data_IF_196857935296
#
_entry.id   IF_196857935296
#
_cell.length_a   1.000
_cell.length_b   1.000
_cell.length_c   1.000
_cell.angle_alpha   90.00
_cell.angle_beta   90.00
_cell.angle_gamma   90.00
#
_symmetry.space_group_name_H-M   'P 1'
#
loop_
_entity.id
_entity.type
_entity.pdbx_description
1 polymer ?
#
# COMPACT_ATOMS: atom_id res chain seq x y z
N UNK A 1 -2.80 -25.14 -13.12
CA UNK A 1 -3.39 -23.53 -13.43
C UNK A 1 -2.42 -22.93 -12.85
N UNK A 2 -2.35 -21.48 -13.89
CA UNK A 2 -1.68 -19.99 -13.37
C UNK A 2 -2.20 -19.32 -12.06
N UNK A 3 -0.81 -18.81 -11.27
CA UNK A 3 -2.02 -18.47 -10.23
C UNK A 3 -1.07 -16.81 -10.05
N UNK A 4 -1.65 -16.18 -10.48
CA UNK A 4 -1.12 -14.48 -10.59
C UNK A 4 -0.36 -14.20 -9.30
N UNK A 5 -1.21 -13.74 -8.47
CA UNK A 5 -0.88 -13.97 -7.28
C UNK A 5 0.19 -15.15 -6.59
N UNK A 6 1.08 -15.57 -7.55
CA UNK A 6 2.78 -16.56 -6.42
C UNK A 6 3.34 -16.22 -8.01
N UNK A 7 3.00 -15.57 -8.64
CA UNK A 7 3.95 -14.81 -9.87
C UNK A 7 4.94 -14.01 -10.02
N UNK A 8 4.74 -12.79 -9.08
CA UNK A 8 5.74 -11.82 -8.15
C UNK A 8 6.96 -12.13 -7.84
N UNK A 9 7.71 -11.51 -7.86
CA UNK A 9 9.46 -11.82 -7.19
C UNK A 9 9.70 -11.64 -5.49
N UNK A 10 8.45 -11.37 -5.29
CA UNK A 10 9.02 -11.40 -3.54
C UNK A 10 8.34 -12.70 -3.17
N UNK A 11 9.61 -13.90 -2.34
CA UNK A 11 9.45 -14.83 -1.85
C UNK A 11 8.86 -15.70 -3.01
N UNK A 12 9.33 -15.56 -4.25
CA UNK A 12 8.75 -16.44 -5.13
C UNK A 12 9.37 -18.10 -5.48
N UNK A 13 8.68 -18.81 -5.29
CA UNK A 13 9.10 -20.23 -5.81
C UNK A 13 8.56 -21.05 -6.38
N UNK A 14 9.10 -22.48 -7.10
CA UNK A 14 9.23 -23.12 -7.91
C UNK A 14 7.68 -24.04 -6.98
N UNK A 15 7.85 -24.24 -5.92
CA UNK A 15 7.18 -25.21 -4.90
C UNK A 15 5.79 -24.79 -5.35
N UNK A 16 5.43 -23.52 -5.46
CA UNK A 16 4.06 -23.04 -5.16
C UNK A 16 3.23 -23.32 -6.30
N UNK A 17 2.32 -23.99 -6.36
CA UNK A 17 1.42 -24.31 -7.21
C UNK A 17 1.10 -23.06 -8.56
N UNK A 18 0.57 -22.99 -9.81
CA UNK A 18 0.59 -22.10 -10.33
C UNK A 18 1.69 -20.74 -10.20
N UNK A 19 2.92 -20.81 -9.64
CA UNK A 19 3.84 -19.70 -9.48
C UNK A 19 4.62 -19.58 -11.13
N UNK A 20 4.48 -20.25 -11.89
CA UNK A 20 4.82 -20.02 -13.34
C UNK A 20 6.49 -20.61 -13.49
N UNK A 21 6.54 -20.28 -14.59
CA UNK A 21 8.33 -20.97 -15.06
C UNK A 21 9.60 -19.66 -14.35
N UNK A 22 9.00 -18.94 -14.07
CA UNK A 22 9.95 -17.94 -13.59
C UNK A 22 9.18 -16.84 -12.79
N UNK A 23 10.06 -15.52 -11.87
CA UNK A 23 9.05 -14.45 -11.29
C UNK A 23 9.15 -13.61 -12.52
N UNK A 24 7.33 -13.23 -12.55
CA UNK A 24 7.32 -12.47 -13.85
C UNK A 24 7.35 -12.88 -14.68
N UNK A 25 6.89 -14.33 -15.29
CA UNK A 25 7.07 -14.93 -16.66
C UNK A 25 5.46 -14.46 -17.11
N UNK A 26 4.98 -14.75 -16.16
CA UNK A 26 3.14 -13.88 -16.67
C UNK A 26 2.54 -12.34 -17.45
N UNK A 27 2.76 -12.08 -18.20
CA UNK A 27 2.89 -10.91 -18.99
C UNK A 27 1.99 -9.52 -17.95
N UNK A 28 0.98 -10.18 -17.74
CA UNK A 28 -0.06 -9.37 -16.78
C UNK A 28 0.29 -9.12 -15.66
N UNK A 29 1.58 -9.61 -15.09
CA UNK A 29 2.02 -9.64 -13.45
C UNK A 29 3.57 -8.56 -13.77
N UNK A 30 4.09 -9.02 -15.07
CA UNK A 30 5.09 -7.95 -15.28
C UNK A 30 4.62 -7.04 -15.94
N UNK A 31 3.59 -6.17 -16.45
CA UNK A 31 2.74 -5.23 -16.77
C UNK A 31 2.86 -4.35 -15.93
N UNK A 32 2.24 -5.22 -15.02
CA UNK A 32 1.71 -4.27 -13.42
C UNK A 32 3.02 -4.28 -13.03
N UNK A 33 3.98 -4.69 -12.66
CA UNK A 33 5.24 -4.49 -12.02
C UNK A 33 6.11 -3.33 -13.06
N UNK A 34 6.45 -3.23 -14.08
CA UNK A 34 7.11 -1.86 -14.91
C UNK A 34 6.44 -1.19 -14.60
N UNK A 35 5.13 -1.39 -14.65
CA UNK A 35 3.81 0.59 -15.12
C UNK A 35 4.18 0.57 -13.60
N UNK A 36 4.51 -0.26 -12.39
CA UNK A 36 4.35 0.98 -11.02
C UNK A 36 6.04 1.32 -10.52
N UNK A 37 6.91 0.38 -11.21
CA UNK A 37 8.35 0.66 -10.80
C UNK A 37 8.55 2.24 -12.16
N UNK A 38 7.85 2.30 -13.39
CA UNK A 38 8.05 3.59 -14.06
C UNK A 38 7.33 4.50 -13.18
N UNK A 39 6.56 4.29 -12.24
CA UNK A 39 5.92 5.24 -11.19
C UNK A 39 6.37 5.39 -9.67
N UNK A 40 7.32 6.40 -9.70
CA UNK A 40 8.20 5.93 -8.30
C UNK A 40 7.70 6.72 -7.24
N UNK A 41 6.35 7.57 -7.58
CA UNK A 41 5.65 8.65 -7.00
C UNK A 41 4.42 7.46 -5.86
N UNK A 42 4.53 6.19 -6.27
CA UNK A 42 3.56 5.21 -5.74
C UNK A 42 3.92 5.32 -3.86
N UNK A 43 2.83 5.34 -3.44
CA UNK A 43 3.50 5.12 -2.02
C UNK A 43 2.57 4.02 -0.88
N UNK A 44 1.67 3.39 -1.90
CA UNK A 44 1.06 2.73 -0.88
C UNK A 44 0.21 1.43 -2.21
N UNK A 45 -0.04 0.27 -2.02
CA UNK A 45 -1.16 -0.51 -2.77
C UNK A 45 -1.99 -1.21 -2.09
N UNK A 46 -2.56 -1.71 -2.81
CA UNK A 46 -4.05 -2.58 -2.62
C UNK A 46 -4.61 -3.46 -3.61
N UNK A 47 -4.39 -5.05 -3.37
CA UNK A 47 -4.56 -5.90 -3.42
C UNK A 47 -6.16 -5.97 -3.41
N UNK A 48 -7.24 -5.86 -4.17
CA UNK A 48 -8.65 -6.26 -3.98
C UNK A 48 -9.21 -7.80 -4.79
N UNK A 49 -9.15 -8.79 -3.64
CA UNK A 49 -9.78 -10.24 -3.96
C UNK A 49 -11.21 -10.32 -2.89
N UNK A 50 -11.23 -11.66 -3.56
CA UNK A 50 -12.30 -12.56 -2.27
C UNK A 50 -11.86 -13.77 -2.37
N UNK A 51 -12.18 -14.54 -1.02
CA UNK A 51 -13.38 -14.13 -0.39
C UNK A 51 -12.57 -14.86 1.00
N UNK A 52 -13.79 -13.97 2.12
CA UNK A 52 -12.98 -14.09 3.27
C UNK A 52 -13.51 -13.31 4.50
N UNK A 53 -13.51 -12.06 4.43
CA UNK A 53 -13.73 -10.83 5.08
C UNK A 53 -12.50 -10.12 5.97
N UNK A 54 -11.58 -10.27 4.88
CA UNK A 54 -10.30 -9.93 5.67
C UNK A 54 -9.53 -8.38 5.07
N UNK A 55 -8.63 -8.02 5.76
CA UNK A 55 -7.61 -7.11 5.78
C UNK A 55 -6.25 -7.93 6.05
N UNK A 56 -5.87 -7.89 4.51
CA UNK A 56 -4.32 -8.62 5.00
C UNK A 56 -2.86 -8.03 4.88
N UNK A 57 -2.35 -8.13 6.03
CA UNK A 57 -0.95 -7.45 5.83
C UNK A 57 0.12 -8.35 5.50
N UNK A 58 1.33 -8.28 4.68
CA UNK A 58 2.51 -8.59 4.71
C UNK A 58 2.98 -8.49 5.93
N UNK A 59 4.13 -10.34 6.30
CA UNK A 59 4.22 -11.05 5.11
C UNK A 59 3.42 -12.07 4.81
N UNK A 60 3.60 -12.65 3.66
CA UNK A 60 3.12 -13.99 3.86
C UNK A 60 4.05 -15.03 3.68
N UNK A 61 5.58 -14.59 3.53
CA UNK A 61 7.19 -14.96 3.97
C UNK A 61 7.88 -15.13 4.97
N UNK A 62 7.48 -14.37 6.05
CA UNK A 62 8.52 -13.82 7.06
C UNK A 62 7.49 -13.74 8.32
N UNK A 63 7.58 -13.83 9.64
CA UNK A 63 6.77 -13.88 10.76
C UNK A 63 7.44 -12.43 10.71
N UNK A 64 6.26 -11.77 12.02
CA UNK A 64 6.34 -10.34 12.21
C UNK A 64 7.98 -9.65 12.83
N UNK A 65 8.50 -11.00 13.50
CA UNK A 65 9.51 -10.16 14.20
C UNK A 65 10.45 -10.89 13.54
N UNK A 66 10.58 -10.68 12.08
CA UNK A 66 11.74 -10.18 10.93
C UNK A 66 11.21 -8.90 10.59
N UNK A 67 10.54 -8.50 10.40
CA UNK A 67 10.38 -6.91 10.16
C UNK A 67 10.52 -5.70 10.95
N UNK A 68 10.98 -4.80 10.00
CA UNK A 68 11.03 -3.65 11.11
C UNK A 68 9.83 -2.93 12.19
N UNK A 69 10.08 -2.94 13.31
CA UNK A 69 8.75 -2.96 14.45
C UNK A 69 8.03 -1.54 13.69
N UNK A 70 8.47 -0.33 13.83
CA UNK A 70 8.33 0.76 12.89
C UNK A 70 6.95 0.56 11.94
N UNK A 71 7.69 -0.34 11.01
CA UNK A 71 6.70 -0.61 10.14
C UNK A 71 5.40 -1.54 10.32
N UNK A 72 5.27 -2.24 11.04
CA UNK A 72 4.28 -3.34 11.85
C UNK A 72 4.04 -2.15 12.89
N UNK A 73 3.92 -1.27 13.72
CA UNK A 73 3.18 -0.41 14.09
C UNK A 73 2.79 0.51 13.24
N UNK A 74 2.92 1.19 12.09
CA UNK A 74 1.84 1.82 10.99
C UNK A 74 1.07 1.03 10.17
N UNK A 75 1.45 -0.47 10.15
CA UNK A 75 0.50 -1.31 10.18
C UNK A 75 -0.60 -1.31 10.70
N UNK A 76 -0.27 -1.52 11.76
CA UNK A 76 -1.06 -1.59 12.94
C UNK A 76 -2.06 -0.01 12.93
N UNK A 77 -1.27 0.67 12.75
CA UNK A 77 -2.33 2.25 13.06
C UNK A 77 -3.16 2.30 11.76
N UNK A 78 -2.85 2.35 10.40
CA UNK A 78 -3.79 1.51 9.29
C UNK A 78 -4.90 0.72 9.88
N UNK A 79 -4.32 -0.36 10.30
CA UNK A 79 -5.58 -1.17 11.16
C UNK A 79 -6.83 -0.75 11.66
N UNK A 80 -6.11 0.03 13.13
CA UNK A 80 -7.03 0.47 13.70
C UNK A 80 -8.02 1.91 12.98
N UNK A 81 -7.70 2.23 11.77
CA UNK A 81 -8.53 3.32 11.51
C UNK A 81 -9.65 2.47 10.20
N UNK A 82 -8.86 1.80 9.38
CA UNK A 82 -9.61 0.84 8.62
C UNK A 82 -10.71 -0.43 9.32
N UNK A 83 -11.07 -0.96 9.96
CA UNK A 83 -11.61 -2.11 10.66
C UNK A 83 -12.64 -1.23 11.28
N UNK A 84 -12.90 -0.37 12.10
CA UNK A 84 -13.99 0.14 12.56
C UNK A 84 -15.22 0.79 10.81
N UNK A 85 -14.21 0.99 9.90
CA UNK A 85 -14.80 1.38 9.06
C UNK A 85 -15.42 0.55 7.98
N UNK A 86 -14.65 -0.56 7.87
CA UNK A 86 -14.89 -2.12 6.71
C UNK A 86 -15.70 -3.01 7.56
N UNK A 87 -15.77 -2.67 8.22
CA UNK A 87 -15.44 -4.47 9.58
C UNK A 87 -15.06 -5.15 9.39
N UNK A 88 -13.86 -4.95 8.64
CA UNK A 88 -13.24 -6.31 8.35
C UNK A 88 -11.56 -6.29 9.76
N UNK A 89 -11.30 -7.61 9.79
CA UNK A 89 -10.20 -7.68 10.94
C UNK A 89 -9.01 -8.16 9.76
N UNK A 90 -8.38 -7.00 10.52
CA UNK A 90 -6.77 -7.18 9.80
C UNK A 90 -6.21 -8.21 10.67
N UNK A 91 -5.20 -9.36 9.52
CA UNK A 91 -4.41 -10.01 10.03
C UNK A 91 -3.36 -10.54 9.20
N UNK A 92 -1.67 -10.99 9.69
CA UNK A 92 -0.41 -11.19 8.88
C UNK A 92 -1.28 -12.08 8.42
N UNK A 93 -0.79 -12.21 7.06
CA UNK A 93 -0.89 -13.59 6.45
C UNK A 93 -0.09 -14.50 6.85
N UNK A 94 1.35 -14.10 7.44
CA UNK A 94 2.19 -15.58 8.02
C UNK A 94 1.83 -15.54 9.47
N UNK A 95 1.20 -14.54 10.02
CA UNK A 95 1.41 -14.84 11.22
C UNK A 95 -0.23 -16.13 11.71
N UNK A 96 -0.91 -15.59 10.82
CA UNK A 96 -2.58 -15.58 11.66
C UNK A 96 -3.15 -16.83 10.36
N UNK A 97 -2.72 -16.91 9.02
CA UNK A 97 -3.33 -17.14 7.64
C UNK A 97 -2.51 -18.59 7.10
N UNK A 98 -1.03 -18.36 7.45
CA UNK A 98 -0.16 -19.51 7.15
C UNK A 98 -0.08 -20.94 8.00
N UNK A 99 -1.28 -21.73 7.84
CA UNK A 99 -1.13 -22.51 8.12
C UNK A 99 -0.27 -24.02 8.71
N UNK A 100 1.26 -23.77 7.28
CA UNK A 100 2.18 -24.63 7.90
C UNK A 100 3.26 -23.93 7.30
N UNK A 101 3.57 -23.23 8.53
CA UNK A 101 4.58 -21.79 8.87
C UNK A 101 6.27 -22.29 8.07
N UNK A 102 6.43 -23.63 7.70
CA UNK A 102 8.04 -24.26 7.21
C UNK A 102 7.51 -24.09 5.22
N UNK A 103 6.19 -24.32 4.94
CA UNK A 103 5.81 -23.85 4.02
C UNK A 103 4.89 -22.98 3.55
N UNK A 104 5.40 -21.60 3.18
CA UNK A 104 5.35 -20.16 3.01
C UNK A 104 4.99 -20.22 1.50
N UNK A 105 3.64 -19.65 1.19
CA UNK A 105 2.67 -19.16 0.17
C UNK A 105 3.54 -17.96 -0.55
N UNK A 106 4.38 -17.79 -0.87
CA UNK A 106 5.31 -16.73 -1.72
C UNK A 106 4.52 -16.37 -2.98
N UNK A 107 5.48 -14.94 -3.63
CA UNK A 107 5.30 -14.64 -4.83
C UNK A 107 4.04 -13.84 -5.00
N UNK A 108 3.31 -12.85 -3.72
CA UNK A 108 2.29 -12.62 -3.57
C UNK A 108 2.44 -11.10 -4.36
N UNK A 109 1.69 -10.62 -4.85
CA UNK A 109 1.90 -9.21 -5.36
C UNK A 109 2.10 -7.82 -4.08
N UNK A 110 0.99 -7.85 -3.11
CA UNK A 110 1.64 -7.13 -1.63
C UNK A 110 3.01 -7.22 -1.08
N UNK A 111 3.24 -8.51 -0.98
CA UNK A 111 5.09 -9.00 -0.57
C UNK A 111 5.36 -7.68 -1.00
N UNK A 112 5.91 -8.02 -2.78
CA UNK A 112 6.12 -7.53 -4.03
C UNK A 112 5.95 -6.17 -3.62
N UNK A 113 5.23 -5.45 -3.31
CA UNK A 113 4.83 -4.10 -3.31
C UNK A 113 5.42 -3.18 -1.81
N UNK A 114 5.80 -4.41 -0.63
CA UNK A 114 6.43 -3.94 -0.14
C UNK A 114 7.66 -3.90 0.09
N UNK A 115 7.83 -5.82 -0.44
CA UNK A 115 9.96 -6.11 -0.07
C UNK A 115 10.46 -5.34 -1.02
N UNK A 116 9.97 -4.82 -2.24
CA UNK A 116 10.49 -4.36 -3.49
C UNK A 116 10.20 -3.22 -3.62
N UNK A 117 9.01 -2.00 -3.83
CA UNK A 117 8.82 -1.42 -3.53
C UNK A 117 9.02 -0.47 -2.78
N UNK A 118 9.02 -0.71 -1.66
CA UNK A 118 9.21 -0.17 0.04
C UNK A 118 8.09 0.81 0.43
N UNK A 119 6.52 0.24 0.27
CA UNK A 119 5.60 0.53 0.29
C UNK A 119 4.36 -0.06 1.30
N UNK A 120 3.79 0.85 1.65
CA UNK A 120 2.55 -0.28 2.97
C UNK A 120 1.75 -0.83 1.94
N UNK A 121 1.40 -2.22 2.07
CA UNK A 121 0.61 -2.75 1.19
C UNK A 121 -0.82 -4.04 1.71
N UNK A 122 -1.42 -4.02 1.33
CA UNK A 122 -2.53 -4.80 1.64
C UNK A 122 -3.54 -5.43 0.41
N UNK A 123 -3.81 -7.04 1.02
CA UNK A 123 -4.70 -7.39 0.38
C UNK A 123 -5.87 -7.60 0.49
N UNK A 124 -7.16 -6.81 0.47
CA UNK A 124 -8.68 -7.51 1.00
C UNK A 124 -8.87 -8.71 0.08
N UNK A 125 -9.31 -9.33 1.20
CA UNK A 125 -10.40 -10.69 0.98
C UNK A 125 -12.11 -9.84 1.10
N UNK A 126 -12.58 -10.10 -0.08
CA UNK A 126 -13.98 -8.88 0.14
C UNK A 126 -14.83 -10.40 0.15
N UNK A 127 -16.00 -9.80 1.00
CA UNK A 127 -17.00 -10.68 0.86
C UNK A 127 -16.90 -11.94 2.54
N UNK A 128 -17.79 -11.85 3.42
CA UNK A 128 -17.79 -12.92 4.12
C UNK A 128 -19.05 -13.73 4.07
N UNK A 129 -19.60 -14.21 3.36
CA UNK A 129 -21.18 -15.18 3.35
C UNK A 129 -21.61 -15.52 4.90
N UNK A 130 -20.48 -15.98 5.54
CA UNK A 130 -20.57 -16.53 6.95
C UNK A 130 -20.85 -14.81 7.78
N UNK A 131 -20.13 -14.42 7.72
CA UNK A 131 -20.56 -12.99 8.69
C UNK A 131 -22.03 -12.38 8.57
N UNK A 132 -22.04 -12.44 7.28
CA UNK A 132 -23.68 -11.99 6.59
C UNK A 132 -25.00 -12.26 7.32
N UNK A 133 -24.73 -13.73 7.13
CA UNK A 133 -25.77 -14.81 7.60
C UNK A 133 -25.83 -14.63 9.00
N UNK A 134 -25.04 -14.36 10.14
CA UNK A 134 -24.71 -14.83 11.45
C UNK A 134 -24.03 -13.65 12.35
N UNK A 135 -23.23 -12.54 11.67
CA UNK A 135 -22.85 -11.97 12.70
C UNK A 135 -21.33 -11.68 12.92
N UNK A 136 -20.65 -12.92 13.11
CA UNK A 136 -19.95 -13.82 13.21
C UNK A 136 -18.65 -14.02 11.95
N UNK A 137 -17.53 -13.87 12.20
CA UNK A 137 -16.45 -13.78 11.03
C UNK A 137 -16.21 -15.04 10.56
N UNK A 138 -15.86 -15.19 9.60
CA UNK A 138 -14.73 -16.68 9.26
C UNK A 138 -14.07 -16.83 10.03
N UNK A 139 -13.08 -18.13 10.12
CA UNK A 139 -12.04 -17.93 10.81
C UNK A 139 -11.03 -18.05 9.55
N UNK A 140 -9.70 -18.04 10.02
CA UNK A 140 -8.71 -17.55 9.53
C UNK A 140 -8.05 -18.90 8.06
N UNK A 141 -8.69 -20.00 8.87
CA UNK A 141 -8.54 -21.40 8.20
C UNK A 141 -9.43 -21.34 7.13
N UNK A 142 -10.88 -20.68 6.85
CA UNK A 142 -11.66 -21.12 6.02
C UNK A 142 -11.23 -21.38 4.87
N UNK A 143 -10.50 -21.53 3.94
CA UNK A 143 -10.13 -22.00 2.69
C UNK A 143 -9.36 -23.56 2.59
N UNK A 144 -9.30 -24.03 3.81
CA UNK A 144 -8.78 -25.15 4.12
C UNK A 144 -9.95 -26.22 4.59
N UNK A 145 -10.78 -25.77 5.76
CA UNK A 145 -11.85 -26.30 6.50
C UNK A 145 -13.06 -26.18 5.75
N UNK A 146 -13.44 -24.85 5.04
CA UNK A 146 -14.81 -25.05 4.39
C UNK A 146 -15.49 -24.18 5.78
N UNK A 147 -16.78 -23.61 5.88
CA UNK A 147 -17.60 -23.55 6.63
C UNK A 147 -18.19 -24.68 7.55
N UNK A 148 -18.91 -24.48 8.67
CA UNK A 148 -19.64 -25.56 9.42
C UNK A 148 -21.00 -25.78 8.84
N UNK A 149 -21.73 -26.52 9.02
CA UNK A 149 -22.81 -27.09 8.94
C UNK A 149 -23.39 -26.09 9.04
N UNK A 150 -23.73 -25.38 10.47
CA UNK A 150 -24.69 -24.45 10.53
C UNK A 150 -24.39 -23.08 10.04
N UNK A 151 -23.20 -22.95 10.14
CA UNK A 151 -22.51 -21.96 8.64
C UNK A 151 -23.74 -22.24 7.45
N UNK A 152 -22.77 -23.27 7.15
CA UNK A 152 -23.67 -23.19 5.29
C UNK A 152 -25.17 -22.74 5.70
N UNK A 153 -25.93 -23.71 6.02
CA UNK A 153 -27.14 -23.62 6.21
C UNK A 153 -27.58 -22.12 7.09
N UNK A 154 -27.24 -21.69 7.78
CA UNK A 154 -27.39 -19.79 7.88
C UNK A 154 -27.06 -19.01 6.95
N UNK A 155 -25.82 -19.32 5.91
CA UNK A 155 -25.86 -19.03 4.53
C UNK A 155 -27.19 -19.12 3.38
N UNK A 156 -27.23 -20.02 3.37
CA UNK A 156 -28.51 -20.86 2.75
C UNK A 156 -29.68 -20.08 3.42
N UNK A 157 -30.20 -19.94 4.31
CA UNK A 157 -31.14 -19.28 5.16
C UNK A 157 -31.41 -17.86 4.42
N UNK A 158 -30.00 -17.62 4.80
CA UNK A 158 -29.97 -15.48 4.20
C UNK A 158 -30.13 -15.26 3.13
N UNK A 159 -29.88 -15.86 2.12
CA UNK A 159 -29.53 -16.28 0.96
C UNK A 159 -31.19 -15.99 -0.02
N UNK A 160 -31.87 -17.05 0.69
CA UNK A 160 -33.37 -16.98 0.55
C UNK A 160 -33.67 -15.20 -0.08
N UNK A 161 -33.88 -14.59 1.45
CA UNK A 161 -34.61 -12.94 1.25
C UNK A 161 -32.95 -12.15 0.64
N UNK A 162 -31.57 -12.62 0.91
CA UNK A 162 -30.94 -11.08 0.20
C UNK A 162 -30.17 -11.65 -1.14
N UNK A 163 -30.19 -12.74 -1.13
CA UNK A 163 -29.36 -12.89 -2.46
C UNK A 163 -30.12 -14.05 -3.40
N UNK A 164 -31.30 -13.48 -3.82
CA UNK A 164 -32.12 -14.72 -4.45
C UNK A 164 -31.78 -15.09 -5.61
N UNK A 165 -31.82 -16.61 -5.58
CA UNK A 165 -31.09 -17.43 -7.30
C UNK A 165 -29.41 -17.78 -6.59
N UNK A 166 -29.18 -17.71 -5.69
CA UNK A 166 -27.88 -18.22 -5.26
C UNK A 166 -27.98 -19.53 -4.92
N UNK A 167 -28.97 -20.29 -4.92
CA UNK A 167 -28.89 -21.54 -4.79
C UNK A 167 -30.20 -21.99 -5.61
N UNK A 168 -30.10 -23.11 -6.25
CA UNK A 168 -30.46 -23.09 -7.80
C UNK A 168 -31.17 -24.71 -7.18
N UNK A 169 -32.51 -24.86 -7.48
CA UNK A 169 -33.22 -25.67 -6.92
C UNK A 169 -32.94 -27.04 -7.47
N UNK A 170 -32.79 -28.29 -6.85
CA UNK A 170 -32.92 -29.66 -7.77
C UNK A 170 -33.14 -29.79 -8.76
N UNK A 171 -33.03 -30.26 -10.04
CA UNK A 171 -33.71 -30.85 -10.87
C UNK A 171 -32.76 -31.61 -11.77
N UNK A 172 -33.71 -32.56 -12.36
CA UNK A 172 -33.34 -34.07 -13.27
C UNK A 172 -32.66 -33.25 -14.62
N UNK A 173 -31.20 -34.15 -14.95
CA UNK A 173 -31.00 -33.44 -16.24
C UNK A 173 -30.61 -34.93 -16.83
N UNK A 174 -30.61 -34.97 -18.13
CA UNK A 174 -30.32 -36.00 -18.84
C UNK A 174 -28.44 -35.66 -19.46
N UNK A 175 -27.56 -36.09 -18.71
CA UNK A 175 -26.64 -35.62 -19.16
C UNK A 175 -25.66 -36.12 -20.46
N UNK A 176 -25.09 -35.90 -21.28
CA UNK A 176 -24.24 -36.60 -22.89
C UNK A 176 -23.86 -37.83 -22.06
N UNK A 177 -22.63 -37.89 -21.13
CA UNK A 177 -22.39 -39.28 -20.64
C UNK A 177 -21.81 -39.65 -19.68
N UNK A 178 -23.36 -39.20 -18.74
CA UNK A 178 -23.05 -39.82 -17.37
C UNK A 178 -24.74 -39.84 -17.51
N UNK A 179 -25.52 -40.21 -18.23
CA UNK A 179 -26.85 -40.27 -18.06
C UNK A 179 -27.93 -39.58 -17.03
N UNK A 180 -28.40 -39.85 -16.31
CA UNK A 180 -29.87 -39.46 -15.64
C UNK A 180 -28.50 -38.67 -14.42
N UNK A 181 -28.66 -37.59 -14.23
CA UNK A 181 -27.94 -36.89 -12.71
C UNK A 181 -29.36 -35.63 -12.46
N UNK A 182 -28.94 -35.16 -11.22
CA UNK A 182 -29.86 -33.95 -10.56
C UNK A 182 -28.46 -32.92 -10.75
N UNK A 183 -29.18 -31.81 -10.96
CA UNK A 183 -28.04 -30.53 -10.83
C UNK A 183 -28.81 -29.42 -9.94
N UNK A 184 -28.25 -28.67 -9.45
CA UNK A 184 -28.74 -27.84 -8.38
C UNK A 184 -27.46 -27.25 -7.14
N UNK A 185 -27.63 -26.84 -6.10
CA UNK A 185 -26.93 -26.75 -4.93
C UNK A 185 -27.05 -25.12 -5.11
N UNK A 186 -25.70 -24.87 -4.43
CA UNK A 186 -25.23 -23.58 -3.95
C UNK A 186 -24.44 -22.90 -5.65
N UNK A 187 -25.04 -21.46 -5.90
CA UNK A 187 -23.98 -21.10 -7.25
C UNK A 187 -22.89 -20.45 -6.29
N UNK A 188 -22.01 -21.40 -5.54
CA UNK A 188 -20.48 -20.83 -5.12
C UNK A 188 -19.96 -19.40 -5.98
N UNK A 189 -20.03 -19.13 -6.96
CA UNK A 189 -19.61 -17.67 -7.20
C UNK A 189 -20.11 -16.60 -6.78
N UNK A 190 -21.31 -16.84 -6.34
CA UNK A 190 -22.46 -15.73 -6.04
C UNK A 190 -22.81 -15.78 -4.84
N UNK A 191 -22.39 -16.49 -3.97
CA UNK A 191 -22.79 -16.64 -2.80
C UNK A 191 -21.17 -16.41 -1.98
N UNK A 192 -20.44 -17.56 -2.00
CA UNK A 192 -19.16 -17.93 -1.44
C UNK A 192 -18.03 -17.05 -2.12
N UNK A 193 -17.96 -16.84 -3.17
CA UNK A 193 -17.08 -16.28 -3.60
C UNK A 193 -17.48 -14.39 -4.03
N UNK A 194 -18.61 -14.19 -4.56
CA UNK A 194 -18.52 -12.92 -4.36
C UNK A 194 -20.08 -12.45 -3.39
N UNK A 195 -20.20 -10.81 -3.41
CA UNK A 195 -21.36 -10.33 -2.50
C UNK A 195 -22.25 -10.65 -3.88
N UNK A 196 -23.49 -10.77 -3.44
CA UNK A 196 -24.93 -10.47 -4.52
C UNK A 196 -24.56 -9.37 -5.41
N UNK A 197 -24.70 -9.28 -6.50
CA UNK A 197 -24.53 -7.92 -7.19
C UNK A 197 -25.78 -6.67 -6.50
N UNK A 198 -26.54 -6.95 -5.67
CA UNK A 198 -27.36 -6.03 -4.95
C UNK A 198 -26.47 -5.29 -3.94
N UNK A 199 -25.77 -6.03 -3.72
CA UNK A 199 -24.48 -5.60 -1.80
C UNK A 199 -23.21 -5.11 -2.60
N UNK A 200 -22.72 -5.35 -4.12
CA UNK A 200 -21.34 -5.30 -4.18
C UNK A 200 -20.97 -3.81 -3.80
N UNK A 201 -22.02 -2.87 -4.20
CA UNK A 201 -21.87 -1.26 -4.16
C UNK A 201 -21.30 -0.96 -2.56
N UNK A 202 -22.42 -1.18 -1.74
CA UNK A 202 -22.00 -1.47 -0.22
C UNK A 202 -20.63 -1.86 0.39
N UNK A 203 -20.52 -3.69 -0.73
CA UNK A 203 -19.35 -4.27 0.26
C UNK A 203 -17.92 -3.49 0.07
N UNK A 204 -18.06 -2.63 -1.48
CA UNK A 204 -16.60 -2.05 -1.85
C UNK A 204 -16.73 -0.64 -0.98
N UNK A 205 -17.21 0.33 -0.79
CA UNK A 205 -17.55 1.92 -0.52
C UNK A 205 -16.61 1.66 0.47
N UNK A 206 -16.29 1.52 2.02
CA UNK A 206 -15.41 1.62 3.00
C UNK A 206 -14.36 1.39 2.26
N UNK A 207 -14.02 0.31 1.35
CA UNK A 207 -12.67 0.00 1.02
C UNK A 207 -11.89 0.93 0.35
N UNK A 208 -12.70 1.47 -0.47
CA UNK A 208 -12.17 2.48 -1.54
C UNK A 208 -12.10 3.99 -0.24
N UNK A 209 -12.70 4.31 0.86
CA UNK A 209 -12.36 5.17 1.40
C UNK A 209 -10.96 4.84 2.43
N UNK A 210 -10.80 3.63 2.65
CA UNK A 210 -9.45 3.33 3.15
C UNK A 210 -8.50 3.14 2.32
N UNK A 211 -8.92 3.20 0.83
CA UNK A 211 -7.50 3.06 0.17
C UNK A 211 -7.04 4.42 -0.29
N UNK A 212 -8.26 5.33 -0.30
CA UNK A 212 -8.00 7.38 -0.28
C UNK A 212 -7.27 7.73 1.15
N UNK A 213 -7.67 7.14 2.11
CA UNK A 213 -6.60 7.46 3.77
C UNK A 213 -5.36 6.81 3.43
N UNK A 214 -5.15 5.76 2.73
CA UNK A 214 -3.71 5.78 2.59
C UNK A 214 -2.91 6.22 1.51
N UNK A 215 -3.73 6.78 0.72
CA UNK A 215 -3.49 7.78 0.05
C UNK A 215 -2.33 9.08 0.26
N UNK A 216 -4.02 9.45 1.46
CA UNK A 216 -3.45 10.30 2.10
C UNK A 216 -2.54 10.75 3.02
N UNK A 217 -2.31 9.69 3.20
CA UNK A 217 -0.76 9.11 4.28
C UNK A 217 0.52 9.57 3.50
N UNK A 218 0.46 9.88 2.39
CA UNK A 218 1.74 9.91 1.53
C UNK A 218 2.55 11.04 1.92
N UNK A 219 3.96 11.40 2.19
CA UNK A 219 4.52 12.23 2.01
C UNK A 219 5.02 13.53 1.29
N UNK A 220 4.27 14.30 1.35
CA UNK A 220 4.34 15.58 0.97
C UNK A 220 5.27 16.88 1.27
N UNK A 221 6.00 17.29 0.10
CA UNK A 221 7.32 18.33 0.03
C UNK A 221 6.39 19.28 0.18
N UNK A 222 7.21 20.73 0.68
CA UNK A 222 6.39 21.88 0.87
C UNK A 222 7.72 22.82 1.01
N UNK A 223 7.90 23.97 -0.04
CA UNK A 223 9.03 24.63 0.73
C UNK A 223 8.22 26.04 1.33
N UNK A 224 8.86 26.09 3.17
CA UNK A 224 8.27 26.72 3.76
C UNK A 224 9.02 27.90 4.68
N UNK A 225 10.24 27.70 4.00
CA UNK A 225 11.16 29.25 4.06
C UNK A 225 11.67 29.48 2.63
N UNK A 226 12.04 30.78 2.21
CA UNK A 226 12.70 31.18 1.26
C UNK A 226 13.51 32.75 1.81
N UNK A 227 15.01 32.76 1.89
CA UNK A 227 15.30 34.01 2.01
C UNK A 227 16.31 34.63 1.33
N UNK A 228 16.51 35.96 1.21
CA UNK A 228 17.63 36.29 -0.02
C UNK A 228 18.34 37.31 1.01
N UNK A 229 19.40 37.07 1.42
CA UNK A 229 20.48 37.87 1.95
C UNK A 229 21.63 38.56 1.55
N UNK A 230 21.73 39.61 1.13
CA UNK A 230 22.67 41.01 0.31
C UNK A 230 24.09 40.68 1.13
N UNK A 231 25.43 39.80 0.39
CA UNK A 231 26.71 39.71 1.48
C UNK A 231 26.98 41.21 0.85
N UNK A 232 27.07 41.86 -0.46
CA UNK A 232 27.71 42.94 -1.20
C UNK A 232 28.24 42.64 -2.87
N UNK A 233 28.57 43.60 -3.59
CA UNK A 233 29.30 43.05 -4.88
C UNK A 233 28.47 42.07 -5.70
N UNK A 234 26.74 42.16 -5.51
CA UNK A 234 25.92 41.52 -6.40
C UNK A 234 26.29 39.95 -5.61
N UNK A 235 26.43 39.47 -4.78
CA UNK A 235 27.13 38.40 -3.65
C UNK A 235 25.53 37.81 -3.22
N UNK A 236 24.56 37.26 -3.01
CA UNK A 236 23.68 36.62 -2.09
C UNK A 236 23.68 35.51 -1.66
N UNK A 237 23.68 35.41 0.03
CA UNK A 237 23.27 33.82 0.75
C UNK A 237 21.40 34.12 0.34
N UNK A 238 21.12 33.08 -0.47
CA UNK A 238 20.05 32.10 -0.60
C UNK A 238 19.58 31.43 0.31
N UNK A 239 18.57 31.13 1.46
CA UNK A 239 18.63 30.14 1.93
C UNK A 239 16.98 29.72 1.55
N UNK A 240 16.94 27.92 1.68
CA UNK A 240 15.85 27.08 1.19
C UNK A 240 15.35 26.04 2.38
N UNK A 241 14.23 26.24 2.84
CA UNK A 241 14.02 25.48 4.33
C UNK A 241 12.40 24.82 3.20
N UNK A 242 12.92 23.37 3.33
CA UNK A 242 12.41 22.16 2.96
C UNK A 242 11.01 21.52 3.62
N UNK A 243 9.72 21.38 3.96
CA UNK A 243 9.50 20.12 5.31
C UNK A 243 8.91 18.84 4.47
N UNK A 244 8.46 18.13 5.06
CA UNK A 244 7.97 16.97 4.91
C UNK A 244 6.55 17.29 5.36
N UNK A 245 5.56 17.67 4.94
CA UNK A 245 4.20 18.33 5.64
C UNK A 245 2.92 16.48 5.41
N UNK A 246 3.44 15.49 4.57
CA UNK A 246 2.57 14.40 5.00
C UNK A 246 3.28 13.79 5.87
N UNK A 247 1.90 12.46 6.10
CA UNK A 247 2.12 11.65 7.00
C UNK A 247 3.10 10.53 7.70
N UNK A 248 3.48 9.86 6.05
CA UNK A 248 4.62 8.93 5.93
C UNK A 248 5.99 9.53 6.07
N UNK A 249 7.06 9.17 5.91
CA UNK A 249 8.46 9.99 5.42
C UNK A 249 8.50 9.77 3.82
N UNK A 250 9.28 10.41 3.82
CA UNK A 250 9.58 10.48 2.15
C UNK A 250 9.99 9.26 1.64
N UNK A 251 10.44 8.14 2.30
CA UNK A 251 10.90 6.61 2.14
C UNK A 251 9.53 5.76 1.97
N UNK A 252 8.80 6.11 2.72
CA UNK A 252 7.29 5.54 3.06
C UNK A 252 7.79 4.31 4.62
N UNK A 253 8.60 3.74 4.09
CA UNK A 253 8.92 2.54 5.35
C UNK A 253 10.44 2.74 5.69
N UNK A 254 10.39 1.89 6.31
CA UNK A 254 12.04 1.91 7.09
C UNK A 254 12.19 0.46 6.70
N UNK A 255 11.55 -0.23 6.49
CA UNK A 255 12.01 -1.52 5.24
C UNK A 255 13.11 -0.59 3.82
N UNK A 256 12.41 0.30 3.38
CA UNK A 256 12.68 1.24 1.90
C UNK A 256 14.20 2.21 2.57
N UNK A 257 14.09 2.58 3.30
CA UNK A 257 15.24 3.17 4.08
C UNK A 257 16.18 2.25 4.41
N UNK A 258 16.27 0.94 5.24
CA UNK A 258 17.36 0.19 5.47
C UNK A 258 17.71 -0.30 3.92
N UNK A 259 16.86 -0.52 3.18
CA UNK A 259 17.31 -1.20 1.65
C UNK A 259 17.81 0.15 1.17
N UNK A 260 17.51 0.85 0.83
CA UNK A 260 18.07 2.35 0.01
C UNK A 260 17.46 2.19 -1.26
N UNK A 261 16.02 2.06 -1.15
CA UNK A 261 15.35 2.17 -2.03
C UNK A 261 15.17 2.79 -2.86
N UNK A 262 15.04 4.38 -2.32
CA UNK A 262 14.49 5.74 -2.47
C UNK A 262 15.95 6.55 -2.94
N UNK A 263 15.90 7.61 -3.44
CA UNK A 263 16.81 8.85 -3.60
C UNK A 263 16.58 9.64 -2.77
N UNK A 264 17.45 10.75 -2.20
CA UNK A 264 17.06 11.09 -1.40
C UNK A 264 16.72 12.63 -2.08
N UNK A 265 15.87 13.75 -1.65
CA UNK A 265 15.91 14.87 -2.06
C UNK A 265 17.07 15.58 -2.37
N UNK A 266 16.51 16.27 -3.38
CA UNK A 266 17.79 17.08 -4.29
C UNK A 266 16.68 18.51 -4.14
N UNK A 267 17.68 19.37 -4.15
CA UNK A 267 17.50 21.08 -3.99
C UNK A 267 18.29 21.81 -5.15
N UNK A 268 17.91 22.37 -6.23
CA UNK A 268 18.53 22.64 -6.96
C UNK A 268 18.09 24.69 -7.19
N UNK A 269 19.17 25.00 -7.64
CA UNK A 269 19.12 26.59 -7.69
C UNK A 269 19.15 27.10 -8.90
N UNK A 270 18.52 28.12 -9.81
CA UNK A 270 18.88 28.79 -11.27
C UNK A 270 18.62 29.97 -11.43
N UNK A 271 18.92 30.50 -12.95
CA UNK A 271 18.66 32.07 -12.60
C UNK A 271 19.43 33.06 -12.07
N UNK A 272 20.99 32.34 -11.36
CA UNK A 272 22.26 32.72 -10.70
C UNK A 272 23.47 32.12 -10.72
N UNK A 273 24.36 32.41 -10.75
CA UNK A 273 26.12 31.98 -11.07
C UNK A 273 26.17 31.44 -9.24
N UNK A 274 26.48 30.26 -9.00
CA UNK A 274 26.65 29.86 -7.87
C UNK A 274 28.14 30.01 -6.93
N UNK A 275 28.34 30.70 -6.27
CA UNK A 275 30.03 30.82 -5.59
C UNK A 275 30.31 29.70 -4.77
N UNK A 276 31.59 29.05 -4.93
CA UNK A 276 31.90 27.86 -4.58
C UNK A 276 31.06 26.70 -3.61
N UNK A 277 30.07 26.87 -4.42
CA UNK A 277 29.00 25.50 -3.97
C UNK A 277 28.37 25.13 -5.22
N UNK A 278 27.62 23.75 -5.10
CA UNK A 278 27.09 23.28 -6.28
C UNK A 278 25.77 24.27 -6.22
N UNK A 279 25.14 23.78 -7.56
CA UNK A 279 23.70 24.55 -8.17
C UNK A 279 22.74 23.44 -7.65
N UNK A 280 23.32 22.40 -7.47
CA UNK A 280 22.31 21.02 -7.35
C UNK A 280 22.95 20.22 -6.34
N UNK A 281 22.18 19.95 -5.12
CA UNK A 281 22.65 19.13 -4.00
C UNK A 281 21.27 18.25 -3.65
N UNK A 282 22.11 17.05 -2.97
CA UNK A 282 20.92 15.98 -2.18
C UNK A 282 21.22 16.24 -0.94
N UNK A 283 19.86 16.39 -0.12
CA UNK A 283 19.62 17.24 1.44
C UNK A 283 19.20 15.59 2.02
N UNK A 284 19.16 14.58 1.85
CA UNK A 284 19.16 13.37 2.47
C UNK A 284 17.38 13.38 2.63
N UNK A 285 16.77 12.23 3.40
CA UNK A 285 14.82 12.29 4.01
C UNK A 285 14.91 13.05 4.67
N UNK A 286 13.40 12.92 4.38
CA UNK A 286 12.59 13.43 5.64
C UNK A 286 11.79 12.64 6.58
N UNK A 287 11.70 12.76 7.51
CA UNK A 287 10.17 12.01 8.39
C UNK A 287 9.32 12.51 7.99
N UNK A 288 7.95 11.96 8.61
CA UNK A 288 6.60 11.79 8.59
C UNK A 288 5.96 12.47 9.80
N UNK A 289 5.17 13.18 9.88
CA UNK A 289 4.26 13.20 11.00
C UNK A 289 3.69 11.95 11.91
N UNK A 290 3.79 10.89 11.21
CA UNK A 290 3.88 9.56 12.07
C UNK A 290 4.67 9.45 13.15
N UNK A 291 5.74 9.58 12.60
CA UNK A 291 6.98 9.31 14.22
C UNK A 291 6.78 9.94 15.16
N UNK A 292 5.97 10.98 15.44
CA UNK A 292 5.29 11.59 16.54
C UNK A 292 4.78 10.64 17.94
N UNK A 293 4.42 9.88 16.48
CA UNK A 293 3.01 9.14 17.47
C UNK A 293 4.35 7.90 18.48
N UNK A 294 5.62 7.77 17.80
CA UNK A 294 6.31 7.06 18.97
C UNK A 294 7.39 8.15 19.75
N UNK A 295 7.73 8.87 19.06
CA UNK A 295 9.02 9.48 19.53
C UNK A 295 8.45 11.16 19.97
N UNK A 296 7.05 11.59 20.25
CA UNK A 296 6.43 12.48 20.10
C UNK A 296 6.38 13.11 21.70
N UNK A 297 6.81 12.50 22.11
CA UNK A 297 6.61 12.48 24.24
C UNK A 297 7.35 13.88 24.28
N UNK A 298 6.64 14.35 25.97
CA UNK A 298 7.78 15.41 26.20
C UNK A 298 9.10 15.83 26.21
N UNK A 299 9.95 14.90 26.27
CA UNK A 299 11.54 15.14 25.49
C UNK A 299 12.03 14.62 24.27
N UNK A 300 10.90 15.18 23.69
CA UNK A 300 10.95 14.97 21.87
C UNK A 300 11.28 16.20 21.61
N UNK A 301 12.77 15.97 20.77
CA UNK A 301 13.24 17.11 20.17
C UNK A 301 12.44 17.57 18.41
N UNK A 302 11.12 17.07 18.57
CA UNK A 302 10.22 17.04 18.02
C UNK A 302 10.77 16.00 16.37
N UNK A 303 9.96 16.11 15.50
CA UNK A 303 10.11 14.86 14.22
C UNK A 303 11.59 15.83 13.26
N UNK A 304 12.46 14.70 12.86
CA UNK A 304 13.15 15.75 11.63
C UNK A 304 12.19 15.35 10.20
N UNK A 305 11.73 16.19 9.92
CA UNK A 305 10.36 16.43 9.10
C UNK A 305 11.05 17.66 8.11
N UNK A 306 12.00 18.51 8.28
CA UNK A 306 12.59 19.62 8.28
C UNK A 306 14.40 19.34 7.77
N UNK A 307 14.33 19.98 6.60
CA UNK A 307 15.43 20.52 6.28
C UNK A 307 15.79 22.03 5.80
N UNK A 308 17.18 22.52 6.11
CA UNK A 308 17.67 24.04 5.40
C UNK A 308 19.04 23.78 4.88
N UNK A 309 18.57 24.20 3.76
CA UNK A 309 20.01 24.65 2.65
C UNK A 309 20.07 26.28 2.27
N UNK A 310 21.62 26.15 2.01
CA UNK A 310 21.84 27.17 1.07
C UNK A 310 22.57 27.34 0.09
N UNK A 311 22.47 28.53 -0.24
CA UNK A 311 23.89 28.71 -1.60
C UNK A 311 23.99 30.02 -1.36
N UNK A 312 25.54 30.23 -1.77
CA UNK A 312 26.02 31.71 -2.35
C UNK A 312 25.73 31.36 -3.69
N UNK A 313 25.17 32.68 -4.26
CA UNK A 313 25.32 33.11 -5.93
C UNK A 313 25.70 34.37 -5.90
N UNK A 314 25.99 34.54 -7.13
CA UNK A 314 25.88 36.34 -7.92
C UNK A 314 25.22 36.56 -8.93
N UNK A 315 24.40 37.55 -8.92
CA UNK A 315 23.54 38.19 -9.46
C UNK A 315 23.13 39.36 -9.20
N UNK A 316 22.75 40.16 -10.34
CA UNK A 316 22.52 41.42 -10.01
C UNK A 316 21.33 42.13 -8.89
N UNK A 317 21.26 42.78 -8.54
CA UNK A 317 20.05 43.01 -7.46
C UNK A 317 18.74 43.47 -8.57
N UNK A 318 17.82 43.22 -8.16
CA UNK A 318 16.49 42.76 -9.27
C UNK A 318 16.18 41.46 -9.77
N UNK A 319 17.13 40.44 -9.79
CA UNK A 319 17.76 39.53 -10.83
C UNK A 319 16.18 38.20 -10.13
N UNK A 320 15.74 37.43 -10.57
CA UNK A 320 14.81 36.48 -10.13
C UNK A 320 15.69 34.94 -10.05
N UNK A 321 15.65 34.29 -9.15
CA UNK A 321 16.26 33.08 -8.89
C UNK A 321 15.24 32.10 -8.71
N UNK A 322 15.30 30.64 -9.86
CA UNK A 322 14.32 30.02 -9.53
C UNK A 322 14.89 29.19 -8.18
N UNK A 323 14.09 27.90 -6.99
CA UNK A 323 14.43 27.41 -6.59
C UNK A 323 13.12 25.99 -6.53
N UNK A 324 14.25 24.81 -6.81
CA UNK A 324 13.53 23.77 -7.27
C UNK A 324 13.65 22.63 -5.87
N UNK A 325 12.75 21.68 -5.61
CA UNK A 325 13.26 20.83 -4.77
C UNK A 325 12.09 19.59 -5.60
N UNK A 326 13.25 18.25 -5.54
CA UNK A 326 13.08 17.14 -6.48
C UNK A 326 12.67 16.25 -5.41
N UNK A 327 11.77 15.27 -5.11
CA UNK A 327 11.87 13.47 -4.77
C UNK A 327 11.41 12.75 -5.40
N UNK A 328 11.73 11.38 -5.91
CA UNK A 328 10.82 10.08 -6.30
C UNK A 328 9.58 9.85 -6.25
N UNK A 329 9.35 9.90 -4.34
CA UNK A 329 8.22 9.79 -4.27
C UNK A 329 7.19 11.20 -4.39
N UNK A 330 7.87 12.14 -3.79
CA UNK A 330 6.99 13.10 -3.64
C UNK A 330 6.34 13.73 -4.66
N UNK A 331 6.98 13.81 -5.98
CA UNK A 331 7.22 15.11 -7.10
C UNK A 331 8.23 16.10 -6.80
N UNK A 332 8.08 16.67 -7.29
CA UNK A 332 8.55 18.38 -7.47
C UNK A 332 7.48 19.53 -7.26
N UNK A 333 7.92 20.32 -6.23
CA UNK A 333 7.81 21.92 -6.02
C UNK A 333 8.99 22.88 -6.07
N UNK A 334 8.55 24.06 -6.17
CA UNK A 334 9.51 25.15 -7.06
C UNK A 334 8.64 26.41 -7.07
N UNK A 335 9.75 27.53 -6.31
CA UNK A 335 9.41 28.97 -6.03
C UNK A 335 10.40 29.86 -6.84
N UNK A 336 9.99 31.00 -6.89
CA UNK A 336 11.07 31.91 -7.43
C UNK A 336 10.95 33.36 -6.40
N UNK A 337 12.15 33.80 -6.25
CA UNK A 337 12.68 34.33 -5.00
C UNK A 337 13.86 35.86 -5.78
N UNK A 338 13.08 36.69 -5.47
CA UNK A 338 13.35 38.12 -6.17
C UNK A 338 14.84 38.75 -5.30
N UNK A 339 15.38 38.99 -6.15
CA UNK A 339 16.82 39.41 -5.15
C UNK A 339 17.01 41.13 -5.02
N UNK A 340 16.13 41.48 -3.90
CA UNK A 340 15.38 42.60 -3.56
C UNK A 340 17.06 43.39 -2.50
#
# INVERSE_FOLDING_TARGET
>A
GLDLNRNFPAGWGVSVLGSGDHPLSEPETDSLVRAAKARPNICGYNAFHTAGGFMLRPSSSKPDSQLPPIDLFIFNEFGKHSTPLTTYPVHSVFEDLTWDKSSVMGGAGDDWAYDHLGVYSWTTEFWDAVYHATGEHSSTDIWYVGPTVEQDLAVCRWSDTHAPDSYVKWYKFDHPQLGKVELGGADAFRIWTNAPSSKLRAEIAAHAEVAVYQAMASPRLEIKHTKAEPLGDDVWRIELGVANTGWLGTEVTKLAHDHKMVLPITVEISGAKTVGCAAKEKVGQLSGRSMFLLNGGAMSDGTPDRVMHSWVVRAKRGSEVALTVRHPRCGEVATTLKLN
#
